data_IF_532061624681
#
_entry.id   IF_532061624681
#
_cell.length_a   1.000
_cell.length_b   1.000
_cell.length_c   1.000
_cell.angle_alpha   90.00
_cell.angle_beta   90.00
_cell.angle_gamma   90.00
#
_symmetry.space_group_name_H-M   'P 1'
#
loop_
_entity.id
_entity.type
_entity.pdbx_description
1 polymer ?
#
# COMPACT_ATOMS: atom_id res chain seq x y z
N UNK A 1 -20.22 13.33 15.48
CA UNK A 1 -19.23 12.14 15.29
C UNK A 1 -17.79 13.20 15.02
N UNK A 2 -17.79 13.87 14.10
CA UNK A 2 -16.25 14.30 14.38
C UNK A 2 -15.68 16.00 14.78
N UNK A 3 -16.37 16.10 16.06
CA UNK A 3 -16.00 16.79 17.37
C UNK A 3 -14.73 16.01 18.18
N UNK A 4 -14.90 14.81 17.98
CA UNK A 4 -13.99 14.20 18.60
C UNK A 4 -12.59 13.50 18.41
N UNK A 5 -12.55 14.19 17.34
CA UNK A 5 -10.98 13.49 16.41
C UNK A 5 -10.59 11.69 16.30
N UNK A 6 -11.98 11.28 16.50
CA UNK A 6 -11.77 9.66 16.78
C UNK A 6 -11.31 8.79 15.48
N UNK A 7 -11.33 9.72 14.30
CA UNK A 7 -11.22 9.04 12.84
C UNK A 7 -10.63 10.49 12.44
N UNK A 8 -9.06 10.01 12.35
CA UNK A 8 -7.98 10.85 12.04
C UNK A 8 -8.22 10.78 10.11
N UNK A 9 -9.10 11.62 9.66
CA UNK A 9 -8.82 10.87 7.54
C UNK A 9 -7.34 11.56 7.47
N UNK A 10 -7.21 10.27 6.73
CA UNK A 10 -6.03 9.82 5.92
C UNK A 10 -5.78 11.21 5.37
N UNK A 11 -4.33 12.03 5.21
CA UNK A 11 -4.06 13.01 4.46
C UNK A 11 -3.96 12.56 3.34
N UNK A 12 -4.81 12.46 2.18
CA UNK A 12 -4.45 12.53 0.73
C UNK A 12 -3.75 13.22 -0.03
N UNK A 13 -2.47 12.81 -0.81
CA UNK A 13 -1.64 13.92 -1.31
C UNK A 13 -1.88 13.72 -2.78
N UNK A 14 -1.70 15.05 -3.73
CA UNK A 14 -1.78 14.53 -5.22
C UNK A 14 -0.32 15.99 -5.43
N UNK A 15 0.11 14.84 -5.89
CA UNK A 15 1.48 15.65 -6.73
C UNK A 15 1.27 15.35 -7.99
N UNK A 16 1.16 17.06 -8.95
CA UNK A 16 1.27 17.31 -10.08
C UNK A 16 2.76 17.37 -10.86
N UNK A 17 2.46 16.35 -11.56
CA UNK A 17 3.71 16.70 -12.44
C UNK A 17 3.50 17.37 -13.92
N UNK A 18 4.71 18.36 -13.47
CA UNK A 18 4.58 19.66 -14.51
C UNK A 18 3.94 20.58 -15.15
N UNK A 19 3.61 22.05 -15.15
CA UNK A 19 3.30 22.94 -16.07
C UNK A 19 4.69 22.96 -17.34
N UNK A 20 3.84 23.18 -18.19
CA UNK A 20 4.79 23.79 -19.87
C UNK A 20 5.52 24.81 -19.41
N UNK A 21 7.17 24.74 -19.12
CA UNK A 21 7.72 25.83 -19.31
C UNK A 21 7.94 26.44 -21.05
N UNK A 22 8.49 27.39 -21.15
CA UNK A 22 8.83 27.54 -22.65
C UNK A 22 9.96 26.85 -23.60
N UNK A 23 10.85 25.75 -22.85
CA UNK A 23 11.65 25.12 -23.38
C UNK A 23 11.12 23.47 -23.84
N UNK A 24 9.67 23.03 -23.90
CA UNK A 24 8.75 22.12 -23.72
C UNK A 24 9.88 20.85 -23.09
N UNK A 25 10.33 21.00 -21.92
CA UNK A 25 10.91 19.66 -21.13
C UNK A 25 9.56 19.72 -19.95
N UNK A 26 9.21 18.80 -19.74
CA UNK A 26 8.48 18.03 -18.45
C UNK A 26 9.48 17.33 -18.20
N UNK A 27 10.09 17.55 -16.64
CA UNK A 27 10.75 17.12 -16.29
C UNK A 27 9.92 15.92 -15.23
N UNK A 28 10.01 14.57 -15.57
CA UNK A 28 9.10 13.83 -15.10
C UNK A 28 9.24 13.44 -13.96
N UNK A 29 8.55 13.40 -12.58
CA UNK A 29 8.86 13.91 -11.26
C UNK A 29 9.59 12.18 -10.57
N UNK A 30 9.16 11.18 -11.05
CA UNK A 30 10.15 9.93 -11.63
C UNK A 30 11.16 10.22 -10.45
N UNK A 31 11.59 11.08 -10.75
CA UNK A 31 13.35 11.19 -9.61
C UNK A 31 13.11 12.22 -8.44
N UNK A 32 12.45 12.71 -8.53
CA UNK A 32 11.65 13.05 -7.11
C UNK A 32 11.39 12.51 -6.23
N UNK A 33 10.39 11.51 -6.69
CA UNK A 33 9.68 10.58 -5.89
C UNK A 33 11.08 9.40 -5.77
N UNK A 34 12.16 9.12 -6.17
CA UNK A 34 12.76 8.31 -5.11
C UNK A 34 13.45 8.98 -4.20
N UNK A 35 13.42 10.64 -3.90
CA UNK A 35 14.11 10.53 -2.51
C UNK A 35 12.82 10.96 -1.58
N UNK A 36 11.90 10.83 -2.08
CA UNK A 36 10.20 10.76 -1.36
C UNK A 36 10.05 9.37 -0.74
N UNK A 37 9.97 9.51 0.56
CA UNK A 37 9.73 8.20 1.20
C UNK A 37 8.47 8.08 1.62
N UNK A 38 7.66 7.50 0.24
CA UNK A 38 5.93 7.37 -0.28
C UNK A 38 6.03 5.84 0.50
N UNK A 39 5.45 5.57 1.59
CA UNK A 39 4.93 4.09 1.99
C UNK A 39 3.62 3.65 1.86
N UNK A 40 3.34 2.16 1.57
CA UNK A 40 2.05 1.72 1.85
C UNK A 40 1.00 2.36 2.71
N UNK A 41 1.37 3.06 3.51
CA UNK A 41 0.70 3.46 4.64
C UNK A 41 -0.21 4.95 4.02
N UNK A 42 1.27 5.71 3.02
CA UNK A 42 0.69 7.32 2.64
C UNK A 42 -0.44 7.00 1.42
N UNK A 43 -1.10 8.41 1.45
CA UNK A 43 -1.70 8.00 0.53
C UNK A 43 -1.48 9.23 -0.79
N UNK A 44 -0.85 8.89 -1.83
CA UNK A 44 0.24 9.64 -2.86
C UNK A 44 -0.61 8.69 -4.42
N UNK A 45 -1.21 9.89 -4.92
CA UNK A 45 -1.53 10.16 -6.13
C UNK A 45 -0.91 11.06 -7.26
N UNK A 46 0.11 10.67 -8.27
CA UNK A 46 0.95 11.27 -9.16
C UNK A 46 -0.07 11.79 -9.96
N UNK A 47 -0.46 13.03 -10.45
CA UNK A 47 -1.32 13.59 -11.50
C UNK A 47 -0.31 13.93 -13.13
N UNK A 48 -0.49 13.40 -13.79
CA UNK A 48 0.77 13.49 -15.02
C UNK A 48 -0.12 13.94 -15.80
N UNK A 49 0.22 14.87 -16.10
CA UNK A 49 -0.62 16.06 -17.55
C UNK A 49 -0.27 14.93 -19.10
N UNK A 50 -1.42 14.88 -19.43
CA UNK A 50 -1.03 14.08 -20.74
C UNK A 50 -1.78 15.58 -21.85
N UNK A 51 -2.72 16.30 -21.70
CA UNK A 51 -2.42 17.68 -22.75
C UNK A 51 -3.03 18.24 -22.03
N UNK A 52 -3.43 20.23 -22.81
CA UNK A 52 -3.38 21.20 -22.29
C UNK A 52 -4.33 21.12 -20.55
N UNK A 53 -5.43 20.43 -20.63
CA UNK A 53 -6.52 20.57 -19.45
C UNK A 53 -6.83 18.45 -19.18
N UNK A 54 -5.67 17.83 -19.33
CA UNK A 54 -5.73 16.67 -19.04
C UNK A 54 -5.48 16.00 -18.25
N UNK A 55 -5.59 15.28 -17.44
CA UNK A 55 -4.87 14.59 -16.25
C UNK A 55 -4.67 13.17 -16.30
N UNK A 56 -4.04 12.26 -16.51
CA UNK A 56 -3.96 10.89 -16.06
C UNK A 56 -3.27 10.56 -14.49
N UNK A 57 -3.80 10.12 -13.52
CA UNK A 57 -4.14 9.88 -12.16
C UNK A 57 -3.28 8.46 -11.94
N UNK A 58 -2.16 8.37 -11.22
CA UNK A 58 -1.29 7.08 -11.37
C UNK A 58 -1.34 6.76 -9.37
N UNK A 59 -2.11 6.16 -8.92
CA UNK A 59 -1.01 6.12 -7.46
C UNK A 59 0.44 5.37 -7.11
N UNK A 60 1.15 6.10 -6.50
CA UNK A 60 2.44 5.37 -6.09
C UNK A 60 2.32 5.26 -4.26
N UNK A 61 3.21 4.19 -4.32
CA UNK A 61 3.85 3.81 -3.47
C UNK A 61 5.04 2.82 -3.34
N UNK A 62 5.91 2.47 -1.93
CA UNK A 62 6.82 1.48 -1.73
C UNK A 62 6.33 0.54 -0.67
N UNK A 63 7.05 -0.49 -0.80
CA UNK A 63 6.32 -1.57 0.31
C UNK A 63 7.59 -0.98 1.14
N UNK A 64 9.50 -0.99 1.00
CA UNK A 64 10.64 -0.60 1.93
C UNK A 64 11.26 0.20 1.33
N UNK A 65 12.60 0.90 1.59
CA UNK A 65 12.94 1.99 1.55
C UNK A 65 13.99 1.65 0.38
N UNK A 66 13.96 -0.04 0.11
CA UNK A 66 15.43 -0.07 -1.07
C UNK A 66 14.24 -1.27 -2.23
N UNK A 67 13.33 -0.92 -2.22
CA UNK A 67 11.79 -1.64 -3.25
C UNK A 67 11.65 -0.84 -4.54
N UNK A 68 11.69 -1.21 -4.99
CA UNK A 68 10.51 -0.84 -6.37
C UNK A 68 9.57 0.54 -6.11
N UNK A 69 9.27 1.27 -6.84
CA UNK A 69 8.24 2.11 -6.56
C UNK A 69 6.80 1.47 -7.46
N UNK A 70 5.93 1.11 -6.81
CA UNK A 70 4.57 0.22 -7.43
C UNK A 70 3.88 1.62 -7.79
N UNK A 71 3.22 1.62 -8.96
CA UNK A 71 1.98 2.60 -10.00
C UNK A 71 1.04 1.58 -9.97
N UNK A 72 -0.05 2.18 -9.81
CA UNK A 72 -1.48 1.76 -9.73
C UNK A 72 -2.00 2.69 -10.63
N UNK A 73 -2.70 2.58 -11.90
CA UNK A 73 -4.15 3.69 -12.50
C UNK A 73 -4.76 3.63 -11.73
N UNK A 74 -5.46 5.18 -11.27
CA UNK A 74 -6.48 5.87 -10.73
C UNK A 74 -7.34 6.48 -11.07
N UNK A 75 -6.93 7.02 -11.98
CA UNK A 75 -7.97 7.37 -12.90
C UNK A 75 -7.51 8.46 -13.87
N UNK A 76 -8.57 9.62 -13.94
CA UNK A 76 -8.34 10.56 -14.83
C UNK A 76 -9.22 11.84 -14.53
N UNK A 77 -8.47 12.98 -15.24
CA UNK A 77 -8.99 14.22 -15.17
C UNK A 77 -9.48 14.45 -16.44
N UNK A 78 -10.70 15.37 -16.83
CA UNK A 78 -11.31 15.38 -18.43
C UNK A 78 -11.68 16.67 -17.93
N UNK A 79 -11.37 17.76 -18.78
CA UNK A 79 -12.04 19.08 -19.24
C UNK A 79 -13.44 18.88 -19.49
N UNK A 80 -14.39 19.64 -18.71
CA UNK A 80 -15.93 19.65 -19.06
C UNK A 80 -16.79 18.60 -18.37
N UNK A 81 -15.96 17.13 -17.60
CA UNK A 81 -16.05 16.11 -17.31
C UNK A 81 -15.53 16.20 -15.58
N UNK A 82 -14.69 16.85 -15.28
CA UNK A 82 -13.88 16.44 -13.82
C UNK A 82 -13.12 15.28 -14.21
N UNK A 83 -13.44 14.77 -12.82
CA UNK A 83 -12.83 13.61 -11.96
C UNK A 83 -13.14 12.13 -12.03
N UNK A 84 -12.86 11.10 -13.37
CA UNK A 84 -13.41 9.92 -13.30
C UNK A 84 -12.32 8.98 -12.21
N UNK A 85 -12.67 8.08 -11.64
CA UNK A 85 -11.72 7.42 -10.96
C UNK A 85 -12.36 6.11 -11.18
N UNK A 86 -11.64 5.02 -11.77
CA UNK A 86 -11.69 3.97 -11.49
C UNK A 86 -12.02 3.33 -9.80
N UNK A 87 -13.51 3.02 -10.37
CA UNK A 87 -14.73 2.33 -9.08
C UNK A 87 -14.07 1.07 -8.44
N UNK A 88 -13.05 0.45 -9.37
CA UNK A 88 -13.27 -1.25 -9.15
C UNK A 88 -11.79 -1.06 -8.15
N UNK A 89 -11.02 -0.21 -7.53
CA UNK A 89 -10.08 -0.40 -6.38
C UNK A 89 -10.26 0.61 -5.10
N UNK A 90 -11.10 -0.02 -4.06
CA UNK A 90 -10.79 0.28 -2.64
C UNK A 90 -9.50 0.34 -2.08
N UNK A 91 -9.90 1.59 -1.59
CA UNK A 91 -8.29 1.80 -1.00
C UNK A 91 -7.52 0.98 -0.06
N UNK A 92 -8.36 -0.07 0.46
CA UNK A 92 -7.90 -1.23 0.64
C UNK A 92 -7.21 -2.11 0.07
N UNK A 93 -7.63 -2.74 -0.98
CA UNK A 93 -6.76 -3.11 -2.35
C UNK A 93 -5.61 -2.47 -2.58
N UNK A 94 -5.46 -1.41 -2.72
CA UNK A 94 -4.10 -1.37 -2.45
C UNK A 94 -2.99 -1.43 -1.84
N UNK A 95 -3.46 -1.83 -1.11
CA UNK A 95 -2.67 -1.97 0.48
C UNK A 95 -2.67 -3.91 1.20
N UNK A 96 -3.17 -4.78 0.39
CA UNK A 96 -3.83 -5.99 -0.03
C UNK A 96 -2.78 -6.58 -1.01
N UNK A 97 -2.04 -6.22 -1.51
CA UNK A 97 -0.69 -6.84 -2.22
C UNK A 97 1.12 -6.25 -2.12
N UNK A 98 1.07 -6.76 -0.78
CA UNK A 98 2.52 -6.73 -0.79
C UNK A 98 3.69 -7.37 -1.85
N UNK A 99 3.50 -8.03 -2.66
CA UNK A 99 4.17 -8.59 -3.77
C UNK A 99 5.19 -9.40 -3.48
N UNK A 100 5.02 -10.06 -2.48
CA UNK A 100 5.63 -11.55 -2.12
C UNK A 100 6.93 -11.30 -0.90
N UNK A 101 6.92 -9.36 -0.80
CA UNK A 101 7.90 -8.96 0.20
C UNK A 101 7.29 -10.36 1.39
N UNK A 102 9.09 -9.79 2.10
CA UNK A 102 9.55 -10.99 3.50
C UNK A 102 8.76 -9.93 4.49
N UNK A 103 7.68 -10.75 5.45
CA UNK A 103 7.43 -10.19 6.47
C UNK A 103 7.87 -11.04 7.98
N UNK A 104 8.70 -10.13 8.37
CA UNK A 104 9.55 -10.77 10.12
C UNK A 104 8.43 -10.57 11.01
N UNK A 105 7.61 -12.29 11.44
CA UNK A 105 6.74 -12.10 12.62
C UNK A 105 7.95 -12.78 13.97
N UNK A 106 7.25 -12.65 14.45
CA UNK A 106 8.10 -13.34 16.18
C UNK A 106 6.83 -13.67 17.14
N UNK A 107 7.12 -15.65 17.26
CA UNK A 107 6.34 -15.70 18.04
C UNK A 107 6.57 -16.36 19.56
N UNK A 108 6.81 -16.65 20.62
CA UNK A 108 6.80 -16.10 22.22
C UNK A 108 6.35 -18.67 22.22
N UNK A 109 7.12 -19.17 22.25
CA UNK A 109 6.49 -20.61 22.85
C UNK A 109 7.39 -20.62 24.01
N UNK A 110 6.50 -21.57 24.94
CA UNK A 110 7.02 -21.78 26.17
C UNK A 110 7.58 -23.59 26.26
N UNK A 111 7.16 -24.54 24.93
CA UNK A 111 7.71 -25.42 24.72
C UNK A 111 7.96 -25.91 23.52
N UNK A 112 9.46 -26.29 23.75
CA UNK A 112 10.97 -26.61 22.67
C UNK A 112 9.44 -26.95 21.67
N UNK A 113 9.11 -28.38 22.16
CA UNK A 113 8.33 -28.92 20.57
C UNK A 113 7.21 -28.61 20.08
N UNK A 114 6.77 -27.82 20.42
CA UNK A 114 5.54 -26.77 19.94
C UNK A 114 6.26 -25.69 18.29
N UNK A 115 7.31 -26.07 18.60
CA UNK A 115 7.64 -25.95 17.02
C UNK A 115 7.57 -26.59 15.84
N UNK A 116 7.71 -28.22 16.52
CA UNK A 116 6.85 -28.81 14.88
C UNK A 116 5.45 -28.77 15.27
N UNK A 117 4.96 -28.57 16.24
CA UNK A 117 3.19 -28.56 15.96
C UNK A 117 2.67 -27.54 16.15
N UNK A 118 2.66 -26.33 14.94
CA UNK A 118 2.18 -25.59 15.28
C UNK A 118 1.16 -25.51 13.99
N UNK A 119 0.99 -26.39 13.30
CA UNK A 119 -0.48 -26.54 12.32
C UNK A 119 -0.84 -27.18 13.08
N UNK A 120 -0.75 -28.45 13.37
CA UNK A 120 -1.38 -29.71 13.76
C UNK A 120 -2.56 -29.54 15.35
N UNK A 121 -2.88 -30.67 15.41
CA UNK A 121 -3.74 -31.14 16.89
C UNK A 121 -3.25 -31.64 18.02
N UNK A 122 -1.54 -31.74 17.69
CA UNK A 122 -0.79 -32.11 19.11
C UNK A 122 -0.72 -31.39 20.01
N UNK A 123 -0.44 -31.67 21.25
CA UNK A 123 -0.92 -30.84 22.14
C UNK A 123 -1.65 -29.55 22.21
N UNK A 124 -2.82 -29.29 22.21
CA UNK A 124 -3.47 -28.47 21.68
C UNK A 124 -4.14 -27.47 23.00
N UNK A 125 -3.26 -28.15 24.11
CA UNK A 125 -3.52 -27.36 25.05
C UNK A 125 -2.14 -26.87 25.57
N UNK A 126 -1.20 -27.12 25.00
CA UNK A 126 0.11 -26.62 25.14
C UNK A 126 0.41 -25.71 24.12
N UNK A 127 0.69 -23.97 24.48
CA UNK A 127 1.23 -23.02 23.86
C UNK A 127 -0.19 -22.61 22.59
N UNK A 128 -1.11 -22.62 23.17
CA UNK A 128 -2.35 -22.97 22.35
C UNK A 128 -2.85 -21.37 21.80
N UNK A 129 -2.26 -20.25 22.88
CA UNK A 129 -2.36 -19.20 22.04
C UNK A 129 -0.99 -18.74 20.96
N UNK A 130 -0.32 -19.26 21.56
CA UNK A 130 0.75 -19.08 19.98
C UNK A 130 0.38 -20.23 18.73
N UNK A 131 0.21 -20.71 18.92
CA UNK A 131 -0.22 -21.75 17.69
C UNK A 131 -1.56 -21.04 16.98
N UNK A 132 -3.09 -20.52 17.65
CA UNK A 132 -3.77 -20.05 17.03
C UNK A 132 -3.31 -18.76 16.09
N UNK A 133 -2.33 -17.45 17.29
CA UNK A 133 -1.82 -16.51 16.44
C UNK A 133 -0.64 -17.12 15.23
N UNK A 134 -0.24 -17.94 15.48
CA UNK A 134 0.55 -18.93 13.97
C UNK A 134 -0.27 -18.75 13.06
N UNK A 135 -1.26 -19.87 13.23
CA UNK A 135 -2.63 -19.78 11.75
C UNK A 135 -3.02 -18.81 11.60
N UNK A 136 -3.80 -17.34 12.04
CA UNK A 136 -3.99 -16.19 11.92
C UNK A 136 -3.01 -15.69 11.35
N UNK A 137 -1.89 -15.19 11.75
CA UNK A 137 -0.88 -14.86 10.87
C UNK A 137 -0.62 -15.52 9.39
N UNK A 138 -0.27 -16.78 9.16
CA UNK A 138 -0.38 -17.28 7.58
C UNK A 138 -1.41 -16.97 6.86
N UNK A 139 -2.71 -17.03 7.59
CA UNK A 139 -3.79 -16.16 6.65
C UNK A 139 -3.75 -14.70 6.67
N UNK A 140 -3.38 -14.02 7.40
CA UNK A 140 -3.11 -12.37 6.70
C UNK A 140 -2.03 -12.67 5.91
N UNK A 141 -0.45 -13.50 6.17
CA UNK A 141 0.09 -13.37 5.16
C UNK A 141 -0.51 -13.46 3.84
N UNK A 142 -1.22 -14.66 3.34
CA UNK A 142 -1.95 -14.70 2.18
C UNK A 142 -2.88 -13.72 1.48
N UNK A 143 -4.02 -12.76 2.49
CA UNK A 143 -4.81 -11.96 2.12
C UNK A 143 -3.87 -10.95 1.58
N UNK A 144 -2.70 -10.76 2.30
CA UNK A 144 -1.38 -9.38 2.00
C UNK A 144 -0.81 -9.92 0.83
N UNK A 145 -0.62 -11.26 0.15
CA UNK A 145 0.21 -11.54 -0.54
C UNK A 145 1.51 -11.53 -0.48
N UNK A 146 2.02 -11.26 0.45
CA UNK A 146 3.31 -11.86 1.25
C UNK A 146 3.90 -13.09 1.23
N UNK A 147 4.70 -12.61 1.95
CA UNK A 147 5.79 -14.14 2.62
C UNK A 147 6.43 -14.21 3.81
#
# INVERSE_FOLDING_TARGET
ADRLHLFNSRYKWYLLDCSFTSAGRCQHLDNTLIHLHVYINSDVTLASRVSVDEYKLVQVYRIGKHEETFKNEYGEWLPGVGLQVNKLRLLTSARMNLHKTLITSSIVLTNNDSLHHLTDTVDRHIDSLSKVAYMLFSHVIDILNAT
#
